data_IF_436603478114
#
_entry.id   IF_436603478114
#
_cell.length_a   1.000
_cell.length_b   1.000
_cell.length_c   1.000
_cell.angle_alpha   90.00
_cell.angle_beta   90.00
_cell.angle_gamma   90.00
#
_symmetry.space_group_name_H-M   'P 1'
#
loop_
_entity.id
_entity.type
_entity.pdbx_description
1 polymer ?
#
# COMPACT_ATOMS: atom_id res chain seq x y z
N UNK A 1 52.96 60.57 -6.45
CA UNK A 1 51.64 60.34 -6.00
C UNK A 1 50.85 60.25 -6.74
N UNK A 2 50.61 58.58 -7.00
CA UNK A 2 49.65 58.44 -8.08
C UNK A 2 48.22 57.58 -6.84
N UNK A 3 46.84 58.14 -7.13
CA UNK A 3 46.02 57.45 -6.47
C UNK A 3 45.56 56.76 -7.49
N UNK A 4 45.46 55.36 -7.23
CA UNK A 4 44.65 54.93 -7.93
C UNK A 4 42.95 54.08 -7.46
N UNK A 5 42.19 54.63 -8.04
CA UNK A 5 41.00 54.52 -7.97
C UNK A 5 40.18 53.16 -8.33
N UNK A 6 40.26 52.42 -7.00
CA UNK A 6 39.26 50.97 -7.22
C UNK A 6 37.81 51.07 -7.18
N UNK A 7 37.35 51.23 -8.43
CA UNK A 7 35.74 51.02 -8.79
C UNK A 7 35.76 49.73 -7.90
N UNK A 8 34.69 49.52 -6.75
CA UNK A 8 33.95 47.76 -6.72
C UNK A 8 32.29 48.05 -7.05
N UNK A 9 33.11 46.93 -8.01
CA UNK A 9 31.48 46.90 -8.91
C UNK A 9 30.65 45.94 -7.94
N UNK A 10 29.67 46.13 -7.43
CA UNK A 10 28.26 45.09 -6.91
C UNK A 10 27.67 44.80 -7.35
N UNK A 11 28.22 43.55 -7.90
CA UNK A 11 27.31 42.54 -8.37
C UNK A 11 26.40 41.88 -8.00
N UNK A 12 24.64 42.71 -7.85
CA UNK A 12 23.79 41.91 -7.22
C UNK A 12 23.56 41.00 -7.82
N UNK A 13 23.58 39.71 -7.32
CA UNK A 13 23.47 38.60 -7.22
C UNK A 13 21.54 38.28 -7.38
N UNK A 14 21.03 38.39 -8.33
CA UNK A 14 19.48 38.09 -8.30
C UNK A 14 19.41 37.37 -8.04
N UNK A 15 19.40 36.58 -6.56
CA UNK A 15 18.83 35.14 -6.52
C UNK A 15 17.44 34.60 -6.92
N UNK A 16 16.95 34.03 -8.04
CA UNK A 16 15.56 34.17 -8.47
C UNK A 16 15.41 32.58 -7.75
N UNK A 17 14.75 32.77 -6.10
CA UNK A 17 13.85 31.64 -5.73
C UNK A 17 12.69 31.45 -6.79
N UNK A 18 13.20 30.29 -7.67
CA UNK A 18 12.21 29.27 -8.32
C UNK A 18 11.29 27.82 -7.18
N UNK A 19 10.57 29.16 -6.63
CA UNK A 19 9.24 28.36 -5.78
C UNK A 19 8.79 27.65 -6.30
N UNK A 20 9.11 26.25 -6.71
CA UNK A 20 8.64 24.89 -6.71
C UNK A 20 7.25 24.88 -6.07
N UNK A 21 6.45 25.14 -6.76
CA UNK A 21 4.65 25.21 -6.76
C UNK A 21 4.87 23.24 -6.36
N UNK A 22 4.85 23.01 -5.18
CA UNK A 22 4.60 21.92 -4.14
C UNK A 22 2.66 21.64 -4.50
N UNK A 23 2.39 21.42 -5.60
CA UNK A 23 1.14 20.74 -6.08
C UNK A 23 0.76 20.06 -4.50
N UNK A 24 0.54 19.97 -4.19
CA UNK A 24 -0.33 19.60 -2.53
C UNK A 24 -1.03 18.12 -2.62
N UNK A 25 -0.71 17.49 -3.51
CA UNK A 25 -1.51 16.07 -3.77
C UNK A 25 -2.31 15.88 -3.23
N UNK A 26 -3.87 15.93 -3.55
CA UNK A 26 -5.08 15.33 -2.83
C UNK A 26 -5.42 13.74 -3.06
N UNK A 27 -4.41 12.81 -2.16
CA UNK A 27 -4.28 11.42 -2.06
C UNK A 27 -5.65 10.50 -1.72
N UNK A 28 -6.56 11.51 -1.12
CA UNK A 28 -8.20 11.38 -0.47
C UNK A 28 -9.15 10.85 -1.89
N UNK A 29 -8.62 11.68 -2.75
CA UNK A 29 -9.30 11.48 -4.27
C UNK A 29 -9.05 10.47 -5.48
N UNK A 30 -7.41 10.66 -5.33
CA UNK A 30 -6.44 9.67 -6.20
C UNK A 30 -6.71 8.49 -5.99
N UNK A 31 -6.87 8.07 -4.87
CA UNK A 31 -7.11 6.53 -4.41
C UNK A 31 -8.02 5.87 -4.53
N UNK A 32 -9.33 6.76 -4.81
CA UNK A 32 -10.50 6.41 -5.42
C UNK A 32 -10.71 5.55 -6.19
N UNK A 33 -11.59 4.32 -6.43
CA UNK A 33 -11.75 3.47 -7.58
C UNK A 33 -11.70 1.59 -6.68
N UNK A 34 -11.49 0.85 -7.67
CA UNK A 34 -10.84 -0.64 -8.21
C UNK A 34 -9.16 -0.38 -8.22
N UNK A 35 -8.13 -1.58 -7.42
CA UNK A 35 -7.16 -1.56 -7.19
C UNK A 35 -7.10 -3.21 -7.48
N UNK A 36 -6.14 -3.57 -8.35
CA UNK A 36 -5.44 -4.62 -8.31
C UNK A 36 -4.00 -4.78 -7.52
N UNK A 37 -4.10 -5.21 -6.04
CA UNK A 37 -3.00 -5.10 -5.40
C UNK A 37 -2.08 -6.83 -5.96
N UNK A 38 -0.55 -6.96 -5.14
CA UNK A 38 -0.15 -8.11 -5.58
C UNK A 38 1.24 -7.55 -4.53
N UNK A 39 1.60 -8.98 -3.63
CA UNK A 39 2.44 -8.85 -2.78
C UNK A 39 2.60 -10.67 -2.51
N UNK A 40 4.08 -10.39 -3.01
CA UNK A 40 4.82 -11.66 -3.08
C UNK A 40 6.16 -11.73 -1.84
N UNK A 41 6.44 -13.18 -1.41
CA UNK A 41 7.71 -13.40 -0.55
C UNK A 41 7.63 -14.88 -0.79
N UNK A 42 9.31 -15.47 -0.63
CA UNK A 42 8.58 -16.80 -0.56
C UNK A 42 8.16 -17.80 0.33
N UNK A 43 7.47 -18.79 -0.57
CA UNK A 43 6.43 -19.21 0.17
C UNK A 43 5.39 -18.65 0.46
N UNK A 44 5.17 -17.33 -0.52
CA UNK A 44 3.40 -16.68 0.04
C UNK A 44 3.37 -15.57 -1.16
N UNK A 45 1.95 -15.67 -1.81
CA UNK A 45 1.79 -14.53 -2.88
C UNK A 45 -0.05 -14.30 -2.50
N UNK A 46 -0.22 -13.17 -2.56
CA UNK A 46 -1.19 -12.55 -2.11
C UNK A 46 -1.74 -11.74 -3.53
N UNK A 47 -3.16 -12.02 -3.66
CA UNK A 47 -3.75 -11.18 -5.07
C UNK A 47 -4.71 -10.74 -4.53
N UNK A 48 -5.27 -9.30 -4.45
CA UNK A 48 -6.51 -8.75 -3.98
C UNK A 48 -6.78 -7.47 -4.76
N UNK A 49 -7.93 -7.46 -5.30
CA UNK A 49 -8.73 -6.53 -5.50
C UNK A 49 -9.59 -5.45 -4.49
N UNK A 50 -9.09 -4.56 -4.61
CA UNK A 50 -9.40 -3.84 -3.29
C UNK A 50 -10.51 -2.46 -3.59
N UNK A 51 -11.30 -2.32 -3.61
CA UNK A 51 -12.43 -0.56 -4.02
C UNK A 51 -12.21 0.33 -2.78
N UNK A 52 -11.64 1.35 -3.12
CA UNK A 52 -11.95 2.73 -2.30
C UNK A 52 -12.80 3.31 -2.78
N UNK A 53 -13.78 3.90 -1.18
CA UNK A 53 -14.72 4.39 -1.78
C UNK A 53 -14.94 5.70 -1.20
N UNK A 54 -15.97 6.86 -1.55
CA UNK A 54 -15.72 8.15 -1.21
C UNK A 54 -16.26 8.57 0.05
N UNK A 55 -16.93 7.71 0.56
CA UNK A 55 -17.52 7.23 1.82
C UNK A 55 -16.71 7.05 2.80
N UNK A 56 -14.84 6.64 2.54
CA UNK A 56 -14.02 6.73 3.59
C UNK A 56 -14.50 4.72 3.71
N UNK A 57 -15.10 3.89 2.87
CA UNK A 57 -15.22 2.54 3.19
C UNK A 57 -14.47 2.14 1.84
N UNK A 58 -13.84 0.68 2.34
CA UNK A 58 -13.34 0.05 1.46
C UNK A 58 -13.95 -1.55 1.25
N UNK A 59 -13.93 -2.44 0.16
CA UNK A 59 -14.04 -4.08 -0.18
C UNK A 59 -13.23 -4.46 -0.63
N UNK A 60 -12.75 -5.48 -0.30
CA UNK A 60 -12.05 -6.32 -1.29
C UNK A 60 -12.43 -7.99 -1.67
N UNK A 61 -11.64 -8.59 -2.06
CA UNK A 61 -11.92 -9.78 -2.75
C UNK A 61 -10.37 -10.18 -3.47
N UNK A 62 -10.24 -11.43 -2.48
CA UNK A 62 -8.52 -11.89 -2.84
C UNK A 62 -8.06 -13.85 -3.06
N UNK A 63 -7.35 -13.67 -3.09
CA UNK A 63 -6.60 -15.32 -2.99
C UNK A 63 -5.09 -15.01 -2.25
N UNK A 64 -5.08 -15.77 -1.56
CA UNK A 64 -3.71 -16.23 -0.68
C UNK A 64 -3.45 -17.14 -1.20
N UNK A 65 -1.73 -17.87 -1.09
CA UNK A 65 -1.45 -18.64 -1.33
C UNK A 65 -0.23 -19.04 -0.61
N UNK A 66 -0.09 -19.87 -0.18
CA UNK A 66 0.95 -20.31 1.77
C UNK A 66 1.55 -21.81 0.88
N UNK A 67 2.87 -21.18 0.59
CA UNK A 67 3.63 -22.97 0.71
C UNK A 67 4.12 -23.47 2.28
N UNK A 68 3.08 -24.44 2.99
CA UNK A 68 3.56 -24.94 3.86
C UNK A 68 4.51 -26.16 3.85
N UNK A 69 4.96 -25.61 4.51
CA UNK A 69 6.99 -26.76 4.66
C UNK A 69 5.88 -27.96 5.68
N UNK A 70 5.99 -29.27 4.86
CA UNK A 70 6.06 -30.29 5.49
C UNK A 70 7.20 -31.40 6.19
N UNK A 71 8.07 -31.38 5.00
CA UNK A 71 9.28 -32.04 5.51
C UNK A 71 10.50 -31.18 4.76
N UNK A 72 11.21 -32.26 5.57
CA UNK A 72 12.71 -31.09 4.06
C UNK A 72 12.66 -31.18 2.65
N UNK A 73 12.57 -29.72 1.87
CA UNK A 73 11.95 -30.03 0.57
C UNK A 73 10.67 -30.51 0.02
N UNK A 74 9.76 -30.59 0.74
CA UNK A 74 8.32 -31.10 0.67
C UNK A 74 7.52 -30.19 1.34
N UNK A 75 6.94 -29.38 0.10
CA UNK A 75 6.10 -28.08 0.49
C UNK A 75 4.34 -28.52 -0.09
N UNK A 76 4.01 -28.03 0.83
CA UNK A 76 2.00 -28.09 0.68
C UNK A 76 1.43 -26.93 0.31
N UNK A 77 0.98 -27.23 -1.03
CA UNK A 77 0.51 -25.22 -1.55
C UNK A 77 -0.95 -25.26 -1.21
N UNK A 78 -1.40 -24.23 -0.39
CA UNK A 78 -2.64 -24.00 0.05
C UNK A 78 -3.25 -22.33 -0.45
N UNK A 79 -4.31 -22.51 -1.07
CA UNK A 79 -5.07 -21.34 -1.42
C UNK A 79 -6.18 -20.86 -0.46
N UNK A 80 -6.13 -19.94 -0.48
CA UNK A 80 -7.14 -18.89 0.76
C UNK A 80 -7.88 -18.01 -0.31
N UNK A 81 -9.26 -18.33 -0.69
CA UNK A 81 -10.16 -17.10 -1.08
C UNK A 81 -10.73 -16.19 0.34
N UNK A 82 -10.12 -14.79 -0.04
CA UNK A 82 -10.47 -13.94 1.01
C UNK A 82 -11.49 -12.97 0.45
N UNK A 83 -12.37 -12.67 1.48
CA UNK A 83 -13.41 -11.21 1.10
C UNK A 83 -13.50 -10.69 2.47
N UNK A 84 -13.57 -9.03 2.51
CA UNK A 84 -13.08 -8.25 3.65
C UNK A 84 -14.05 -7.06 2.72
N UNK A 85 -14.29 -5.95 4.22
CA UNK A 85 -14.50 -4.62 4.62
C UNK A 85 -14.06 -3.77 5.28
N UNK A 86 -14.31 -2.71 5.46
CA UNK A 86 -13.54 -1.97 6.45
C UNK A 86 -13.39 -0.02 5.99
N UNK A 87 -13.14 -0.01 6.42
CA UNK A 87 -12.91 1.75 6.65
C UNK A 87 -11.51 2.08 6.17
N UNK A 88 -11.38 3.58 5.44
CA UNK A 88 -10.06 3.89 5.49
C UNK A 88 -10.11 5.73 5.47
N UNK A 89 -9.05 6.15 5.83
CA UNK A 89 -8.63 7.19 5.63
C UNK A 89 -6.71 8.07 5.12
N UNK A 90 -6.72 9.32 4.97
CA UNK A 90 -5.37 9.60 4.98
C UNK A 90 -5.00 10.27 5.79
N UNK A 91 -3.77 10.36 6.34
CA UNK A 91 -3.25 10.89 7.58
C UNK A 91 -2.43 11.02 7.23
N UNK A 92 -1.42 12.44 7.05
CA UNK A 92 -0.06 12.36 6.90
C UNK A 92 1.03 11.55 5.86
N UNK A 93 0.20 11.28 4.61
CA UNK A 93 0.67 10.31 3.40
C UNK A 93 0.86 9.07 3.47
N UNK A 94 0.08 8.98 4.65
CA UNK A 94 -0.44 7.67 5.45
C UNK A 94 -1.70 6.69 5.10
N UNK A 95 -1.75 5.77 4.23
CA UNK A 95 -3.44 5.17 4.37
C UNK A 95 -3.32 4.36 5.34
N UNK A 96 -4.23 5.09 6.35
CA UNK A 96 -4.61 4.22 7.56
C UNK A 96 -6.21 3.08 6.86
N UNK A 97 -6.06 1.94 7.68
CA UNK A 97 -7.17 1.43 7.05
C UNK A 97 -7.22 0.47 8.42
N UNK A 98 -8.55 -0.03 8.54
CA UNK A 98 -8.95 -0.52 10.02
C UNK A 98 -10.51 -1.75 9.26
N UNK A 99 -10.26 -3.26 9.24
CA UNK A 99 -10.87 -4.39 8.82
C UNK A 99 -11.99 -4.18 9.67
N UNK A 100 -13.05 -4.46 9.17
CA UNK A 100 -14.69 -4.53 9.91
C UNK A 100 -14.90 -6.01 9.82
N UNK A 101 -14.52 -6.53 8.79
CA UNK A 101 -15.11 -8.04 8.46
C UNK A 101 -13.98 -8.25 7.27
N UNK A 102 -13.88 -9.74 7.75
CA UNK A 102 -13.29 -10.97 6.83
C UNK A 102 -13.84 -12.06 6.87
N UNK A 103 -13.93 -12.87 6.00
CA UNK A 103 -14.24 -14.08 5.44
C UNK A 103 -13.10 -15.01 4.68
N UNK A 104 -12.40 -15.94 5.05
CA UNK A 104 -11.24 -16.58 4.61
C UNK A 104 -12.09 -17.92 4.53
N UNK A 105 -11.52 -18.54 3.03
CA UNK A 105 -12.05 -19.82 2.93
C UNK A 105 -11.00 -20.52 2.19
N UNK A 106 -10.55 -22.20 3.03
CA UNK A 106 -9.80 -23.00 1.96
C UNK A 106 -10.39 -23.48 1.14
N UNK A 107 -9.38 -23.10 -0.05
CA UNK A 107 -10.07 -23.47 -1.23
C UNK A 107 -9.60 -25.14 -1.96
N UNK A 108 -8.46 -25.70 -1.25
CA UNK A 108 -7.68 -27.21 -1.90
C UNK A 108 -7.79 -28.01 -0.19
N UNK A 109 -7.29 -27.60 0.70
CA UNK A 109 -6.64 -28.52 1.79
C UNK A 109 -7.38 -28.01 2.86
N UNK A 110 -9.03 -28.12 3.10
CA UNK A 110 -10.10 -27.73 4.04
C UNK A 110 -9.76 -28.11 5.26
N UNK A 111 -8.78 -29.51 5.50
CA UNK A 111 -8.97 -29.78 6.55
C UNK A 111 -7.71 -29.90 7.30
N UNK A 112 -6.84 -28.81 6.68
CA UNK A 112 -5.77 -28.00 7.09
C UNK A 112 -6.61 -26.93 8.87
N UNK A 113 -7.55 -26.95 7.83
CA UNK A 113 -8.15 -25.24 9.09
C UNK A 113 -8.20 -25.90 10.48
N UNK A 114 -8.20 -27.34 10.58
CA UNK A 114 -8.35 -28.11 12.14
C UNK A 114 -6.94 -27.63 12.76
N UNK A 115 -5.85 -27.69 11.75
CA UNK A 115 -4.28 -27.31 12.51
C UNK A 115 -4.16 -26.01 12.31
N UNK A 116 -4.43 -24.72 11.11
CA UNK A 116 -4.39 -23.91 11.12
C UNK A 116 -5.29 -22.90 10.05
N UNK A 117 -5.96 -21.73 11.46
CA UNK A 117 -7.01 -21.06 10.62
C UNK A 117 -6.66 -20.00 9.88
N UNK A 118 -6.74 -20.18 9.14
CA UNK A 118 -5.81 -18.36 8.14
C UNK A 118 -6.46 -17.18 8.58
N UNK A 119 -8.34 -17.69 8.58
CA UNK A 119 -9.00 -16.53 9.55
C UNK A 119 -8.19 -15.86 10.66
N UNK A 120 -8.27 -16.36 11.56
CA UNK A 120 -7.22 -16.04 13.34
C UNK A 120 -5.91 -14.98 12.47
N UNK A 121 -5.48 -14.97 11.36
CA UNK A 121 -4.19 -13.81 11.13
C UNK A 121 -4.61 -12.29 10.81
N UNK A 122 -6.39 -12.44 10.88
CA UNK A 122 -6.90 -11.35 10.85
C UNK A 122 -6.84 -10.86 11.60
N UNK A 123 -6.80 -9.24 12.33
CA UNK A 123 -7.19 -8.45 13.54
C UNK A 123 -7.94 -7.37 12.90
N UNK A 124 -9.34 -7.39 13.63
CA UNK A 124 -10.59 -6.97 13.20
C UNK A 124 -10.26 -5.07 13.75
N UNK A 125 -10.89 -4.52 13.50
CA UNK A 125 -11.50 -3.29 14.37
C UNK A 125 -10.00 -2.64 14.81
N UNK A 126 -8.52 -3.34 14.41
CA UNK A 126 -7.43 -2.49 14.82
C UNK A 126 -7.13 -1.65 13.53
N UNK A 127 -6.71 -0.45 13.74
CA UNK A 127 -6.14 0.76 12.82
C UNK A 127 -4.53 0.19 12.04
N UNK A 128 -4.53 -0.02 11.26
CA UNK A 128 -3.14 -0.36 10.11
C UNK A 128 -3.02 1.05 9.64
N UNK A 129 -1.05 1.20 9.22
CA UNK A 129 -1.08 2.35 8.91
C UNK A 129 0.29 2.21 7.90
N UNK A 130 0.18 2.41 6.33
CA UNK A 130 1.11 2.19 5.36
C UNK A 130 1.32 3.46 4.94
N UNK A 131 2.40 3.46 4.48
CA UNK A 131 3.10 4.48 4.02
C UNK A 131 2.88 5.32 2.50
N UNK A 132 2.32 5.82 2.03
CA UNK A 132 2.21 5.82 0.56
C UNK A 132 3.56 6.16 -0.41
N UNK A 133 4.26 5.78 -0.67
CA UNK A 133 5.62 5.75 -1.25
C UNK A 133 5.20 6.60 -2.35
N UNK A 134 4.24 5.91 -3.04
CA UNK A 134 4.07 6.08 -4.80
C UNK A 134 2.65 6.22 -4.88
N UNK A 135 2.09 7.35 -4.93
CA UNK A 135 1.05 7.31 -6.14
C UNK A 135 0.63 8.16 -7.19
N UNK A 136 -0.04 7.55 -7.92
CA UNK A 136 -0.43 8.45 -9.42
C UNK A 136 -1.73 7.54 -9.76
N UNK A 137 -2.48 8.06 -11.16
CA UNK A 137 -3.35 8.00 -12.04
C UNK A 137 -3.65 6.07 -12.06
N UNK A 138 -2.74 5.82 -11.81
CA UNK A 138 -2.49 4.06 -12.05
C UNK A 138 -2.08 3.11 -11.08
N UNK A 139 -1.26 3.83 -10.35
CA UNK A 139 -0.69 2.90 -9.84
C UNK A 139 0.05 3.40 -8.01
N UNK A 140 -0.29 2.21 -7.25
CA UNK A 140 0.20 2.76 -5.84
C UNK A 140 1.01 2.14 -5.16
N UNK A 141 2.28 2.26 -4.21
CA UNK A 141 3.12 1.48 -4.40
C UNK A 141 2.73 1.71 -2.37
N UNK A 142 2.41 0.97 -1.60
CA UNK A 142 2.20 0.95 -0.01
C UNK A 142 3.21 0.42 0.57
N UNK A 143 4.00 0.76 1.92
CA UNK A 143 4.37 0.39 2.87
C UNK A 143 4.19 -0.19 3.93
N UNK A 144 4.00 -0.77 4.49
CA UNK A 144 3.48 -1.32 6.41
C UNK A 144 4.48 -0.63 6.76
N UNK A 145 4.08 -0.62 8.06
CA UNK A 145 5.39 -0.56 8.80
C UNK A 145 5.84 -1.76 9.23
N UNK A 146 5.98 -2.64 8.73
CA UNK A 146 6.40 -4.18 9.30
C UNK A 146 6.19 -4.69 7.99
N UNK A 147 7.48 -5.06 7.44
CA UNK A 147 7.41 -5.87 6.17
C UNK A 147 8.12 -4.82 4.90
N UNK A 148 7.38 -5.63 3.92
CA UNK A 148 8.16 -4.94 2.26
C UNK A 148 6.52 -4.50 2.04
N UNK A 149 7.10 -3.54 0.97
CA UNK A 149 5.87 -2.78 -0.07
C UNK A 149 5.53 -3.78 -0.65
N UNK A 150 4.14 -3.41 -0.82
CA UNK A 150 3.30 -4.00 -2.13
C UNK A 150 2.59 -3.01 -3.43
N UNK A 151 2.46 -3.51 -4.64
CA UNK A 151 2.21 -2.43 -5.45
C UNK A 151 0.55 -3.06 -6.19
N UNK A 152 -0.06 -2.14 -6.19
CA UNK A 152 -1.23 -1.78 -6.28
C UNK A 152 -1.54 -1.14 -8.20
N UNK A 153 -2.19 -1.83 -9.10
CA UNK A 153 -2.48 -1.34 -10.40
C UNK A 153 -4.33 -0.39 -10.28
N UNK A 154 -4.47 0.58 -10.79
CA UNK A 154 -5.84 0.83 -10.79
C UNK A 154 -6.57 -0.05 -12.60
N UNK A 155 -7.81 -0.58 -12.18
CA UNK A 155 -8.22 -1.35 -12.93
C UNK A 155 -9.61 -0.56 -13.05
N UNK A 156 -10.11 -0.42 -14.37
CA UNK A 156 -11.59 -0.06 -15.12
C UNK A 156 -12.45 -0.84 -14.78
N UNK A 157 -13.52 -1.46 -13.97
CA UNK A 157 -14.57 -2.13 -14.04
C UNK A 157 -15.66 -1.81 -14.11
#
# INVERSE_FOLDING_TARGET
>A
MKYISVILAAILLSSSASGALTVSRDYKTEILGNWICKDFWPGYAAFEMIRYKKDGTWNSFGEVIVDFKLEENNYLKVRYGAVGTGIWEIENDNLISMIDYVKVTNRNHSWLDEYFNMQDQFTLNEKTSEEIVVLSDNYINLKPNTGKGYECYKVEL
#
